data_IF_755569948643
#
_entry.id   IF_755569948643
#
_cell.length_a   1.000
_cell.length_b   1.000
_cell.length_c   1.000
_cell.angle_alpha   90.00
_cell.angle_beta   90.00
_cell.angle_gamma   90.00
#
_symmetry.space_group_name_H-M   'P 1'
#
loop_
_entity.id
_entity.type
_entity.pdbx_description
1 polymer ?
#
# COMPACT_ATOMS: atom_id res chain seq x y z
N UNK A 1 10.38 -21.80 -44.57
CA UNK A 1 9.91 -21.82 -43.57
C UNK A 1 10.55 -21.04 -42.45
N UNK A 2 11.05 -19.50 -42.47
CA UNK A 2 12.09 -18.53 -41.39
C UNK A 2 10.73 -18.60 -40.16
N UNK A 3 11.43 -19.59 -38.89
CA UNK A 3 11.27 -19.34 -37.40
C UNK A 3 11.57 -17.74 -37.51
N UNK A 4 10.36 -17.18 -36.70
CA UNK A 4 10.50 -15.98 -36.00
C UNK A 4 10.83 -16.09 -34.58
N UNK A 5 12.08 -16.09 -33.86
CA UNK A 5 12.15 -15.82 -32.74
C UNK A 5 11.00 -15.05 -31.92
N UNK A 6 10.43 -15.51 -31.05
CA UNK A 6 9.94 -14.58 -30.30
C UNK A 6 10.84 -13.97 -29.26
N UNK A 7 11.02 -12.40 -29.86
CA UNK A 7 12.16 -12.33 -28.41
C UNK A 7 11.21 -11.80 -27.52
N UNK A 8 11.61 -11.90 -26.25
CA UNK A 8 11.07 -11.42 -24.99
C UNK A 8 11.10 -9.94 -25.10
N UNK A 9 10.21 -9.17 -25.21
CA UNK A 9 9.47 -7.70 -24.89
C UNK A 9 11.02 -7.31 -23.32
N UNK A 10 12.27 -6.78 -24.13
CA UNK A 10 12.97 -6.21 -23.24
C UNK A 10 11.90 -5.40 -21.98
N UNK A 11 11.99 -5.35 -20.78
CA UNK A 11 11.54 -4.52 -20.37
C UNK A 11 11.97 -3.17 -20.25
N UNK A 12 10.94 -2.26 -20.78
CA UNK A 12 11.47 -1.10 -21.63
C UNK A 12 11.79 0.06 -20.18
N UNK A 13 12.98 0.44 -19.75
CA UNK A 13 12.47 1.66 -18.84
C UNK A 13 11.05 2.59 -18.66
N UNK A 14 10.61 2.62 -17.76
CA UNK A 14 9.50 3.62 -17.50
C UNK A 14 9.01 3.99 -16.60
N UNK A 15 7.81 4.78 -16.08
CA UNK A 15 6.77 5.01 -14.71
C UNK A 15 6.50 3.50 -14.59
N UNK A 16 5.94 3.07 -15.99
CA UNK A 16 5.41 1.63 -15.07
C UNK A 16 6.21 0.28 -14.27
N UNK A 17 7.45 0.06 -15.24
CA UNK A 17 8.45 -0.58 -14.54
C UNK A 17 8.92 -0.02 -13.23
N UNK A 18 8.97 1.55 -12.46
CA UNK A 18 9.06 2.24 -11.45
C UNK A 18 8.17 1.71 -10.35
N UNK A 19 6.56 1.54 -10.94
CA UNK A 19 5.43 1.08 -10.05
C UNK A 19 5.93 0.25 -9.37
N UNK A 20 6.27 -1.03 -10.27
CA UNK A 20 5.89 -2.47 -9.96
C UNK A 20 7.39 -2.93 -8.90
N UNK A 21 8.57 -1.59 -9.06
CA UNK A 21 9.41 -2.17 -8.46
C UNK A 21 9.38 -1.46 -6.88
N UNK A 22 8.34 -0.10 -6.70
CA UNK A 22 7.91 0.61 -5.51
C UNK A 22 7.15 -0.95 -5.06
N UNK A 23 6.01 -1.50 -5.78
CA UNK A 23 5.13 -2.13 -4.91
C UNK A 23 5.98 -3.47 -4.62
N UNK A 24 6.69 -3.94 -5.51
CA UNK A 24 7.23 -4.65 -4.69
C UNK A 24 8.04 -4.64 -3.02
N UNK A 25 8.61 -3.73 -3.46
CA UNK A 25 9.19 -2.97 -2.48
C UNK A 25 8.47 -2.70 -0.73
N UNK A 26 7.47 -2.10 -1.18
CA UNK A 26 6.27 -1.57 0.19
C UNK A 26 5.78 -2.99 0.30
N UNK A 27 5.33 -4.65 -0.77
CA UNK A 27 5.40 -5.51 -0.26
C UNK A 27 6.28 -6.36 0.68
N UNK A 28 7.20 -6.21 0.17
CA UNK A 28 8.53 -6.64 1.42
C UNK A 28 8.83 -5.91 2.50
N UNK A 29 8.75 -4.86 2.48
CA UNK A 29 8.61 -3.92 3.82
C UNK A 29 7.85 -4.84 5.14
N UNK A 30 8.53 -5.43 5.89
CA UNK A 30 7.74 -5.99 6.97
C UNK A 30 7.82 -4.85 8.25
N UNK A 31 7.71 -3.90 8.36
CA UNK A 31 7.89 -2.75 9.43
C UNK A 31 7.39 -3.09 10.74
N UNK A 32 7.35 -2.88 11.70
CA UNK A 32 6.20 -3.24 12.86
C UNK A 32 5.26 -1.71 12.97
N UNK A 33 5.85 -0.54 12.69
CA UNK A 33 5.01 0.24 12.63
C UNK A 33 6.03 1.60 11.73
N UNK A 34 5.08 2.24 11.56
CA UNK A 34 6.13 3.68 10.43
C UNK A 34 7.05 4.85 11.62
N UNK A 35 7.08 4.48 12.39
CA UNK A 35 7.83 5.26 13.79
C UNK A 35 6.55 5.74 14.40
N UNK A 36 6.83 6.92 15.70
CA UNK A 36 5.83 7.53 16.44
C UNK A 36 4.78 6.88 16.49
N UNK A 37 4.55 5.69 16.41
CA UNK A 37 3.15 5.50 16.35
C UNK A 37 1.89 5.75 15.36
N UNK A 38 2.40 5.75 14.03
CA UNK A 38 2.15 5.14 12.96
C UNK A 38 1.85 4.24 12.53
N UNK A 39 1.42 3.63 11.63
CA UNK A 39 0.46 2.38 11.15
C UNK A 39 1.34 1.74 10.35
N UNK A 40 1.60 0.72 10.03
CA UNK A 40 2.36 -0.12 9.38
C UNK A 40 2.10 0.10 8.06
N UNK A 41 0.30 0.06 7.53
CA UNK A 41 0.11 0.60 6.43
C UNK A 41 0.33 2.04 5.92
N UNK A 42 0.99 3.09 6.63
CA UNK A 42 1.40 4.12 6.14
C UNK A 42 2.48 4.42 5.34
N UNK A 43 3.68 2.92 5.43
CA UNK A 43 4.79 3.00 4.75
C UNK A 43 5.02 1.45 4.26
N UNK A 44 4.14 0.54 4.89
CA UNK A 44 5.10 -1.01 3.67
C UNK A 44 3.31 -1.43 3.75
N UNK A 45 3.41 -2.69 2.83
CA UNK A 45 2.18 -3.54 2.45
C UNK A 45 1.40 -2.28 1.32
N UNK A 46 0.56 -3.55 0.73
CA UNK A 46 -0.20 -2.99 -0.13
C UNK A 46 -1.67 -2.82 0.27
N UNK A 47 -2.09 -2.24 0.27
CA UNK A 47 -3.57 -1.96 0.14
C UNK A 47 -4.26 -2.43 -1.14
N UNK A 48 -4.65 -3.16 -1.19
CA UNK A 48 -5.73 -3.46 -2.71
C UNK A 48 -6.98 -3.70 -2.58
N UNK A 49 -7.48 -2.99 -3.42
CA UNK A 49 -8.71 -3.17 -3.79
C UNK A 49 -9.48 -3.77 -4.92
N UNK A 50 -10.51 -4.63 -4.73
CA UNK A 50 -11.16 -5.70 -5.97
C UNK A 50 -11.86 -4.47 -6.47
N UNK A 51 -12.02 -4.91 -7.87
CA UNK A 51 -13.37 -3.19 -8.47
C UNK A 51 -14.43 -4.14 -9.20
N UNK A 52 -15.06 -3.43 -9.26
CA UNK A 52 -16.62 -3.99 -10.08
C UNK A 52 -16.49 -3.05 -11.35
N UNK A 53 -16.08 -3.43 -11.86
CA UNK A 53 -15.51 -2.20 -13.58
C UNK A 53 -16.49 -2.80 -14.37
N UNK A 54 -16.56 -1.53 -15.16
CA UNK A 54 -17.83 -1.13 -16.45
C UNK A 54 -19.34 -1.24 -15.26
N UNK A 55 -19.08 -1.09 -14.04
CA UNK A 55 -20.79 -0.51 -13.52
C UNK A 55 -20.93 0.97 -13.89
N UNK A 56 -22.38 1.20 -13.23
CA UNK A 56 -22.64 2.51 -13.47
C UNK A 56 -21.93 3.22 -12.40
N UNK A 57 -21.16 3.09 -11.88
CA UNK A 57 -20.29 3.48 -11.08
C UNK A 57 -18.91 3.37 -11.71
N UNK A 58 -18.08 4.71 -10.50
CA UNK A 58 -16.51 4.45 -11.39
C UNK A 58 -16.06 3.51 -10.41
N UNK A 59 -14.60 2.98 -10.47
CA UNK A 59 -14.21 1.52 -9.74
C UNK A 59 -13.85 2.32 -8.93
N UNK A 60 -13.02 3.76 -9.56
CA UNK A 60 -11.83 4.67 -7.57
C UNK A 60 -13.36 5.14 -6.68
N UNK A 61 -14.41 5.33 -7.03
CA UNK A 61 -15.04 5.68 -6.12
C UNK A 61 -15.74 4.84 -4.85
N UNK A 62 -15.82 5.53 -3.76
CA UNK A 62 -16.36 4.17 -2.61
C UNK A 62 -17.58 3.64 -3.45
N UNK A 63 -18.19 2.31 -3.06
CA UNK A 63 -19.78 1.78 -3.40
C UNK A 63 -20.29 2.19 -2.84
N UNK A 64 -21.81 2.74 -3.45
CA UNK A 64 -22.66 3.42 -3.41
C UNK A 64 -23.45 2.65 -2.08
N UNK A 65 -22.87 1.29 -1.40
CA UNK A 65 -23.49 1.20 -0.22
C UNK A 65 -22.26 1.66 1.07
N UNK A 66 -21.17 2.49 0.93
CA UNK A 66 -20.43 2.90 1.55
C UNK A 66 -20.22 3.92 2.11
N UNK A 67 -20.88 5.22 0.96
CA UNK A 67 -21.79 6.39 0.87
C UNK A 67 -22.42 6.72 2.18
N UNK A 68 -22.75 7.98 3.27
CA UNK A 68 -23.85 8.36 3.70
C UNK A 68 -25.23 8.94 2.45
N UNK A 69 -25.50 9.13 2.90
CA UNK A 69 -27.14 9.71 1.94
C UNK A 69 -26.40 11.21 1.81
N UNK A 70 -25.98 11.93 2.51
CA UNK A 70 -25.85 12.80 2.11
C UNK A 70 -24.70 13.08 1.29
N UNK A 71 -23.60 11.85 0.68
CA UNK A 71 -22.72 11.93 -0.20
C UNK A 71 -22.74 10.89 -1.77
N UNK A 72 -24.29 10.73 -1.63
CA UNK A 72 -24.69 10.09 -3.01
C UNK A 72 -24.99 8.51 -2.59
N UNK A 73 -25.09 7.93 -1.27
CA UNK A 73 -24.99 6.36 -0.69
C UNK A 73 -26.55 6.13 -1.02
N UNK A 74 -26.87 4.92 -0.97
CA UNK A 74 -28.53 4.71 -1.96
C UNK A 74 -29.22 4.95 -0.74
N UNK A 75 -28.76 5.44 0.73
CA UNK A 75 -29.81 5.68 1.61
C UNK A 75 -30.71 4.04 2.21
N UNK A 76 -30.62 2.75 1.62
CA UNK A 76 -31.05 1.97 2.41
C UNK A 76 -29.99 1.08 3.20
N UNK A 77 -28.72 1.39 2.78
CA UNK A 77 -27.50 0.03 3.87
C UNK A 77 -26.12 0.92 3.89
N UNK A 78 -25.98 2.31 4.25
CA UNK A 78 -24.65 2.64 4.86
C UNK A 78 -23.83 2.10 5.72
N UNK A 79 -22.80 1.27 5.69
CA UNK A 79 -22.10 1.07 6.30
C UNK A 79 -20.82 1.81 5.98
N UNK A 80 -20.66 3.59 5.83
CA UNK A 80 -19.31 4.48 5.66
C UNK A 80 -17.88 3.65 6.33
N UNK A 81 -17.79 3.27 5.35
CA UNK A 81 -16.61 2.57 4.95
C UNK A 81 -16.28 1.78 3.81
N UNK A 82 -15.08 1.44 3.14
CA UNK A 82 -14.93 0.79 2.19
C UNK A 82 -13.60 -0.40 2.67
N UNK A 83 -14.07 -1.11 2.11
CA UNK A 83 -13.66 -2.48 2.35
C UNK A 83 -12.64 -2.83 1.15
N UNK A 84 -10.76 -3.11 1.47
CA UNK A 84 -9.87 -3.61 0.92
C UNK A 84 -9.03 -4.78 2.13
N UNK A 85 -8.40 -5.15 0.93
CA UNK A 85 -7.16 -6.24 1.54
C UNK A 85 -5.98 -5.43 2.07
N UNK A 86 -4.93 -6.25 2.71
CA UNK A 86 -3.61 -5.55 3.01
C UNK A 86 -2.68 -6.83 2.66
N UNK A 87 -1.71 -6.63 2.17
CA UNK A 87 -1.12 -7.66 1.37
C UNK A 87 0.94 -7.23 1.98
N UNK A 88 1.27 -8.26 2.67
CA UNK A 88 2.34 -7.61 3.01
C UNK A 88 3.35 -9.10 2.79
N UNK A 89 4.26 -8.90 2.91
CA UNK A 89 5.67 -10.66 3.18
C UNK A 89 5.42 -11.71 4.20
N UNK A 90 4.70 -10.95 4.69
CA UNK A 90 3.97 -11.69 6.58
C UNK A 90 2.62 -11.30 6.81
N UNK A 91 1.60 -11.23 5.97
CA UNK A 91 0.31 -11.02 6.12
C UNK A 91 -0.14 -11.46 4.76
N UNK A 92 0.13 -13.17 3.82
CA UNK A 92 -0.19 -13.40 2.61
C UNK A 92 -1.82 -13.90 2.12
N UNK A 93 -1.63 -14.38 1.46
CA UNK A 93 -3.07 -14.97 0.40
C UNK A 93 -3.47 -14.79 -0.89
N UNK A 94 -3.89 -15.69 -1.53
CA UNK A 94 -4.26 -16.48 -2.94
C UNK A 94 -5.14 -15.73 -3.85
N UNK A 95 -5.25 -14.48 -3.30
CA UNK A 95 -6.44 -14.04 -4.09
C UNK A 95 -7.36 -12.60 -3.23
N UNK A 96 -7.95 -11.61 -4.59
CA UNK A 96 -8.49 -10.85 -3.73
C UNK A 96 -9.73 -10.77 -3.54
N UNK A 97 -10.34 -10.27 -1.89
CA UNK A 97 -11.48 -10.12 -1.71
C UNK A 97 -12.66 -9.96 -2.81
N UNK A 98 -14.25 -10.40 -2.50
CA UNK A 98 -15.17 -10.37 -3.04
C UNK A 98 -14.76 -11.45 -4.31
N UNK A 99 -13.50 -12.31 -4.72
CA UNK A 99 -13.25 -13.46 -5.68
C UNK A 99 -13.34 -12.21 -6.76
N UNK A 100 -12.41 -10.90 -6.91
CA UNK A 100 -12.47 -9.86 -7.94
C UNK A 100 -10.87 -11.04 -8.28
N UNK A 101 -10.79 -10.51 -10.01
CA UNK A 101 -9.70 -10.58 -10.14
C UNK A 101 -9.14 -9.64 -11.18
N UNK A 102 -9.65 -8.48 -10.85
CA UNK A 102 -9.34 -6.79 -11.23
C UNK A 102 -9.21 -6.11 -10.30
N UNK A 103 -8.65 -4.73 -10.07
CA UNK A 103 -8.51 -3.80 -8.85
C UNK A 103 -7.86 -2.53 -9.22
N UNK A 104 -7.12 -2.02 -8.16
CA UNK A 104 -6.27 -1.03 -7.81
C UNK A 104 -5.55 -1.40 -6.42
N UNK A 105 -4.18 -0.74 -6.74
CA UNK A 105 -3.42 -0.50 -5.33
C UNK A 105 -3.50 0.84 -5.01
N UNK A 106 -3.33 1.01 -3.11
CA UNK A 106 -2.91 2.31 -3.10
C UNK A 106 -1.62 2.76 -2.64
N UNK A 107 -0.79 3.95 -2.99
CA UNK A 107 0.45 4.45 -2.48
C UNK A 107 0.27 4.43 -0.99
N UNK A 108 1.06 4.29 -0.26
CA UNK A 108 1.06 4.10 1.39
C UNK A 108 1.28 5.56 1.47
N UNK A 109 0.80 6.11 2.23
CA UNK A 109 0.56 7.75 2.98
C UNK A 109 2.07 8.12 2.59
N UNK A 110 3.20 7.48 3.16
CA UNK A 110 4.63 8.17 3.12
C UNK A 110 5.25 8.13 2.06
N UNK A 111 4.51 8.09 0.86
CA UNK A 111 4.86 8.14 -0.64
C UNK A 111 3.66 8.81 -1.23
N UNK A 112 2.93 9.18 -0.50
CA UNK A 112 1.96 10.16 -1.75
C UNK A 112 2.33 11.41 -2.00
N UNK A 113 2.03 12.46 -2.79
CA UNK A 113 2.41 13.69 -3.15
C UNK A 113 1.15 14.21 -2.36
N UNK A 114 1.63 14.99 -1.07
CA UNK A 114 -0.10 15.96 -0.73
C UNK A 114 -0.56 17.30 -1.57
N UNK A 115 0.35 17.47 -2.31
CA UNK A 115 -0.33 18.40 -3.11
C UNK A 115 -1.20 18.08 -4.03
N UNK A 116 -1.45 17.23 -4.44
CA UNK A 116 -2.34 16.50 -5.45
C UNK A 116 -2.94 15.19 -5.18
N UNK A 117 -2.74 14.45 -4.04
CA UNK A 117 -3.55 13.39 -3.52
C UNK A 117 -3.72 13.26 -2.57
N UNK A 118 -4.77 12.56 -1.26
CA UNK A 118 -4.86 12.92 0.27
C UNK A 118 -4.52 11.48 0.35
N UNK A 119 -4.96 11.63 2.05
CA UNK A 119 -3.89 10.55 2.96
C UNK A 119 -5.49 9.54 3.00
N UNK A 120 -5.28 8.52 2.68
CA UNK A 120 -6.52 7.44 3.12
C UNK A 120 -5.89 7.06 4.84
N UNK A 121 -7.30 6.86 5.43
CA UNK A 121 -7.31 6.07 6.64
C UNK A 121 -7.55 4.81 7.17
N UNK A 122 -7.20 3.99 7.46
CA UNK A 122 -7.10 2.72 7.77
C UNK A 122 -8.66 3.16 9.37
N UNK A 123 -9.43 2.68 9.48
CA UNK A 123 -10.26 2.63 10.88
C UNK A 123 -10.57 1.19 11.14
N UNK A 124 -9.81 0.14 10.90
CA UNK A 124 -10.34 -1.08 11.55
C UNK A 124 -9.37 -2.27 10.38
N UNK A 125 -8.75 -3.08 11.07
CA UNK A 125 -8.10 -4.42 10.40
C UNK A 125 -8.55 -5.75 11.18
N UNK A 126 -8.64 -6.58 9.94
CA UNK A 126 -9.42 -8.01 10.14
C UNK A 126 -8.37 -9.03 9.99
N UNK A 127 -7.68 -9.82 10.39
CA UNK A 127 -6.70 -11.04 10.38
C UNK A 127 -7.28 -11.66 9.13
N UNK A 128 -8.23 -11.49 8.56
CA UNK A 128 -9.30 -12.33 7.68
C UNK A 128 -10.50 -11.77 7.23
N UNK A 129 -11.23 -12.24 6.15
CA UNK A 129 -12.61 -11.48 5.57
C UNK A 129 -13.59 -11.82 7.21
N UNK A 130 -14.10 -10.48 7.44
CA UNK A 130 -14.75 -10.18 8.24
C UNK A 130 -16.54 -9.78 7.97
N UNK A 131 -16.83 -9.99 6.76
CA UNK A 131 -17.66 -9.85 6.09
C UNK A 131 -18.65 -8.23 6.20
N UNK A 132 -17.79 -7.38 6.39
CA UNK A 132 -17.49 -5.75 6.73
C UNK A 132 -18.91 -4.89 6.50
N UNK A 133 -19.05 -5.89 5.34
CA UNK A 133 -20.59 -4.96 4.69
C UNK A 133 -21.87 -5.34 5.81
N UNK A 134 -21.74 -5.96 6.34
CA UNK A 134 -23.33 -6.10 7.14
C UNK A 134 -22.52 -5.95 8.75
N UNK A 135 -21.95 -4.68 8.89
CA UNK A 135 -21.74 -4.41 10.44
C UNK A 135 -21.68 -2.92 10.48
N UNK A 136 -21.95 -2.70 11.63
CA UNK A 136 -22.11 -1.51 12.18
C UNK A 136 -20.84 -0.45 12.45
N UNK A 137 -20.74 0.70 13.15
CA UNK A 137 -19.57 1.57 13.53
C UNK A 137 -18.89 1.25 11.89
N UNK A 138 -19.37 1.71 11.02
CA UNK A 138 -18.18 2.07 9.96
C UNK A 138 -18.01 0.80 9.18
N UNK A 139 -18.25 -0.37 9.31
CA UNK A 139 -17.76 -2.11 9.10
C UNK A 139 -16.94 -2.51 10.69
N UNK A 140 -16.52 -1.65 11.44
CA UNK A 140 -15.93 -2.05 12.13
C UNK A 140 -16.32 -2.52 13.55
N UNK A 141 -18.11 -2.63 13.81
CA UNK A 141 -18.57 -3.04 15.22
C UNK A 141 -19.42 -4.71 15.08
N UNK A 142 -20.23 -4.66 15.46
CA UNK A 142 -20.88 -5.74 15.31
C UNK A 142 -21.77 -6.14 14.11
N UNK A 143 -21.58 -7.44 13.84
CA UNK A 143 -22.55 -8.26 12.72
C UNK A 143 -23.69 -7.91 12.56
N UNK A 144 -24.55 -7.82 11.89
CA UNK A 144 -26.02 -8.10 11.83
C UNK A 144 -26.40 -8.87 10.71
N UNK A 145 -27.44 -9.28 11.16
CA UNK A 145 -28.34 -10.55 9.77
C UNK A 145 -29.16 -10.06 9.08
N UNK A 146 -29.15 -10.57 7.55
CA UNK A 146 -30.61 -9.98 6.70
C UNK A 146 -30.40 -8.31 6.48
N UNK A 147 -29.30 -7.56 6.38
CA UNK A 147 -29.01 -6.37 6.65
C UNK A 147 -30.13 -5.30 7.99
N UNK A 148 -30.72 -6.32 8.66
CA UNK A 148 -31.52 -5.37 9.66
C UNK A 148 -30.24 -5.14 10.91
N UNK A 149 -30.21 -3.51 11.04
CA UNK A 149 -29.05 -3.36 12.04
C UNK A 149 -29.51 -3.65 14.03
N UNK A 150 -30.75 -3.92 13.58
CA UNK A 150 -31.35 -4.33 14.98
C UNK A 150 -31.32 -6.09 15.24
N UNK A 151 -31.06 -6.79 14.06
CA UNK A 151 -30.86 -8.22 14.46
C UNK A 151 -29.23 -8.35 14.33
N UNK A 152 -29.05 -8.82 15.32
CA UNK A 152 -27.61 -8.69 15.86
C UNK A 152 -28.20 -10.47 16.14
N UNK A 153 -26.50 -11.23 15.94
CA UNK A 153 -27.01 -12.74 16.16
C UNK A 153 -26.11 -13.23 17.41
N UNK A 154 -26.81 -12.39 18.21
CA UNK A 154 -26.79 -12.72 19.72
C UNK A 154 -25.22 -12.76 20.78
N UNK A 155 -24.08 -12.16 20.00
CA UNK A 155 -22.92 -12.11 20.59
C UNK A 155 -22.94 -10.56 19.96
N UNK A 156 -22.70 -9.57 20.87
CA UNK A 156 -22.05 -8.24 20.36
C UNK A 156 -20.52 -8.10 20.01
N UNK A 157 -20.45 -7.94 18.70
CA UNK A 157 -18.89 -7.56 18.20
C UNK A 157 -18.49 -6.45 18.62
N UNK A 158 -17.52 -5.43 19.31
CA UNK A 158 -16.79 -4.65 18.96
C UNK A 158 -15.35 -4.17 18.38
N UNK A 159 -14.47 -3.09 18.53
CA UNK A 159 -13.54 -3.20 18.71
C UNK A 159 -12.53 -4.12 19.75
N UNK A 160 -11.43 -4.84 19.05
CA UNK A 160 -11.11 -6.08 20.22
C UNK A 160 -10.41 -5.10 21.13
N UNK A 161 -10.09 -4.36 20.96
CA UNK A 161 -9.56 -3.14 22.08
C UNK A 161 -10.79 -2.91 23.41
N UNK A 162 -11.93 -2.92 23.17
CA UNK A 162 -13.38 -2.70 24.14
C UNK A 162 -13.55 -4.13 24.51
N UNK A 163 -12.84 -4.98 23.98
CA UNK A 163 -13.27 -6.46 24.38
C UNK A 163 -12.07 -6.84 25.54
N UNK A 164 -11.53 -5.84 25.73
CA UNK A 164 -9.85 -6.81 26.49
C UNK A 164 -8.65 -7.73 25.54
N UNK A 165 -9.28 -7.23 24.20
CA UNK A 165 -8.50 -8.13 23.53
C UNK A 165 -7.11 -7.23 22.85
N UNK A 166 -5.63 -7.19 23.03
CA UNK A 166 -5.23 -6.68 22.96
C UNK A 166 -3.82 -7.07 22.48
N UNK A 167 -3.75 -8.40 21.48
CA UNK A 167 -2.96 -9.34 20.75
C UNK A 167 -3.54 -10.34 20.07
N UNK A 168 -2.53 -10.77 19.13
CA UNK A 168 -2.89 -11.89 18.11
C UNK A 168 -3.25 -13.00 18.52
N UNK A 169 -2.76 -13.67 20.19
CA UNK A 169 -2.96 -14.99 20.46
C UNK A 169 -5.18 -14.14 21.27
N UNK A 170 -4.51 -13.69 21.95
CA UNK A 170 -6.24 -12.64 22.45
C UNK A 170 -6.70 -12.84 21.54
N UNK A 171 -6.84 -12.28 19.71
CA UNK A 171 -7.78 -12.47 18.88
C UNK A 171 -7.99 -14.01 18.44
N UNK A 172 -7.11 -14.81 17.88
CA UNK A 172 -6.94 -16.37 17.84
C UNK A 172 -7.88 -17.06 19.16
N UNK A 173 -7.58 -16.81 20.32
CA UNK A 173 -8.45 -17.32 21.30
C UNK A 173 -10.08 -17.02 21.26
N UNK A 174 -10.10 -15.93 20.61
CA UNK A 174 -12.05 -15.22 20.56
C UNK A 174 -12.19 -15.85 19.13
N UNK A 175 -11.11 -15.74 17.68
CA UNK A 175 -11.73 -16.63 16.87
C UNK A 175 -11.97 -18.02 17.27
N UNK A 176 -11.41 -18.87 17.71
CA UNK A 176 -11.51 -20.26 18.16
C UNK A 176 -12.71 -20.72 18.72
N UNK A 177 -13.61 -19.91 19.64
CA UNK A 177 -14.50 -20.05 19.77
C UNK A 177 -15.42 -19.78 19.14
N UNK A 178 -15.16 -19.51 18.11
CA UNK A 178 -16.91 -19.12 17.66
C UNK A 178 -16.59 -20.38 16.09
N UNK A 179 -15.23 -20.84 15.33
CA UNK A 179 -14.95 -21.92 14.63
C UNK A 179 -16.00 -23.43 15.36
N UNK A 180 -15.78 -23.33 16.73
CA UNK A 180 -16.06 -24.29 17.56
C UNK A 180 -17.62 -24.41 17.63
N UNK A 181 -18.69 -24.10 16.82
CA UNK A 181 -19.79 -24.03 16.76
C UNK A 181 -20.16 -24.47 15.14
N UNK A 182 -21.63 -25.19 15.04
CA UNK A 182 -21.19 -26.27 14.06
C UNK A 182 -21.57 -25.38 12.81
N UNK A 183 -21.84 -23.89 12.64
CA UNK A 183 -21.52 -23.18 11.44
C UNK A 183 -19.58 -22.67 11.84
N UNK A 184 -18.86 -23.32 10.30
CA UNK A 184 -17.29 -22.96 10.66
C UNK A 184 -17.16 -21.72 9.66
N UNK A 185 -18.30 -20.72 9.23
CA UNK A 185 -18.11 -19.64 8.80
C UNK A 185 -18.28 -18.28 9.26
N UNK A 186 -19.26 -18.73 10.79
CA UNK A 186 -19.64 -18.10 11.92
C UNK A 186 -18.15 -17.52 12.64
N UNK A 187 -17.02 -17.41 12.28
CA UNK A 187 -16.28 -16.83 12.97
C UNK A 187 -15.40 -15.72 12.16
N UNK A 188 -16.06 -16.03 11.10
CA UNK A 188 -15.72 -14.36 9.57
C UNK A 188 -16.90 -13.73 10.49
N UNK A 189 -18.16 -13.76 10.80
CA UNK A 189 -19.19 -13.21 11.40
C UNK A 189 -18.76 -12.53 12.64
N UNK A 190 -18.06 -13.24 13.63
CA UNK A 190 -18.05 -12.95 15.05
C UNK A 190 -17.04 -12.32 15.50
N UNK A 191 -15.45 -12.31 14.50
CA UNK A 191 -14.38 -11.95 14.77
C UNK A 191 -14.41 -10.40 15.22
N UNK A 192 -13.76 -9.83 16.16
CA UNK A 192 -13.47 -8.47 16.12
C UNK A 192 -11.96 -7.69 15.45
N UNK A 193 -12.56 -6.70 15.05
CA UNK A 193 -11.91 -5.80 14.05
C UNK A 193 -10.68 -5.32 15.57
N UNK A 194 -9.42 -4.82 14.93
CA UNK A 194 -8.28 -3.85 15.92
C UNK A 194 -9.09 -2.76 15.13
N UNK A 195 -9.25 -1.64 16.42
CA UNK A 195 -9.01 -0.27 16.23
C UNK A 195 -7.71 0.59 15.75
N UNK A 196 -7.84 0.89 14.67
CA UNK A 196 -6.43 1.36 14.45
C UNK A 196 -6.38 3.31 14.00
N UNK A 197 -7.61 3.91 14.70
CA UNK A 197 -8.09 6.01 14.65
C UNK A 197 -7.78 6.23 16.35
N UNK A 198 -7.82 5.16 17.10
CA UNK A 198 -7.54 6.24 18.17
C UNK A 198 -6.25 4.87 19.23
N UNK A 199 -5.88 5.51 20.19
CA UNK A 199 -4.72 4.67 20.99
C UNK A 199 -5.67 4.31 22.21
N UNK A 200 -4.91 3.13 22.75
CA UNK A 200 -5.67 2.70 23.88
C UNK A 200 -4.91 2.07 24.98
N UNK A 201 -5.67 1.61 26.22
CA UNK A 201 -5.05 0.88 27.55
C UNK A 201 -3.48 1.86 27.58
N UNK A 202 -3.34 2.29 28.16
CA UNK A 202 -1.69 2.39 29.00
C UNK A 202 -1.15 3.09 27.66
N UNK A 203 0.19 1.72 26.99
CA UNK A 203 0.74 1.81 26.03
C UNK A 203 0.26 1.39 25.04
N UNK A 204 -0.72 0.94 24.85
CA UNK A 204 -1.46 0.16 23.70
C UNK A 204 -1.89 1.05 22.41
N UNK A 205 -1.27 1.31 21.56
CA UNK A 205 -1.55 2.92 20.10
C UNK A 205 -1.75 1.88 19.04
N UNK A 206 -2.45 2.72 18.37
CA UNK A 206 -3.10 1.93 17.10
C UNK A 206 -2.24 1.89 16.03
N UNK A 207 -0.69 1.93 16.43
CA UNK A 207 -0.01 0.91 15.77
C UNK A 207 0.19 -0.22 16.10
N UNK A 208 0.25 -0.20 17.84
CA UNK A 208 0.28 -1.79 18.66
C UNK A 208 -1.28 -2.38 17.52
N UNK A 209 -2.35 -1.90 17.69
CA UNK A 209 -3.35 -2.63 17.52
C UNK A 209 -3.28 -2.81 15.45
N UNK A 210 -2.68 -1.96 14.80
CA UNK A 210 -2.44 -2.86 13.37
C UNK A 210 -1.36 -3.82 13.58
N UNK A 211 -0.87 -3.66 14.21
CA UNK A 211 0.34 -5.20 14.44
C UNK A 211 0.24 -6.32 14.91
N UNK A 212 -0.94 -5.96 15.98
CA UNK A 212 -1.71 -7.14 16.64
C UNK A 212 -2.62 -7.98 15.25
N UNK A 213 -3.56 -7.39 14.38
CA UNK A 213 -3.93 -7.43 13.25
C UNK A 213 -2.91 -8.57 12.32
N UNK A 214 -1.73 -8.08 11.84
CA UNK A 214 -0.79 -9.00 11.10
C UNK A 214 -0.26 -9.94 11.55
N UNK A 215 0.14 -9.86 12.92
CA UNK A 215 0.69 -10.97 13.65
C UNK A 215 -0.88 -12.06 14.02
N UNK A 216 -1.99 -11.47 14.05
CA UNK A 216 -3.23 -12.71 14.06
C UNK A 216 -3.03 -12.90 12.86
N UNK A 217 -2.51 -12.71 11.64
CA UNK A 217 -2.59 -13.13 10.45
C UNK A 217 -1.47 -14.29 10.64
N UNK A 218 -0.67 -14.01 10.52
CA UNK A 218 0.76 -15.07 10.89
C UNK A 218 0.00 -15.95 11.64
N UNK A 219 -0.22 -15.86 13.14
CA UNK A 219 -1.04 -16.82 13.78
C UNK A 219 -2.18 -18.02 12.87
N UNK A 220 -3.26 -17.53 12.19
CA UNK A 220 -4.25 -18.22 11.41
C UNK A 220 -3.46 -18.75 10.44
N UNK A 221 -2.32 -18.45 9.41
CA UNK A 221 -2.03 -18.61 8.68
C UNK A 221 -0.89 -19.88 8.78
N UNK A 222 -0.42 -19.96 10.34
CA UNK A 222 0.69 -21.37 11.06
C UNK A 222 -0.55 -22.49 11.70
N UNK A 223 -1.82 -21.93 11.97
CA UNK A 223 -3.02 -22.73 13.00
C UNK A 223 -3.50 -23.92 11.86
N UNK A 224 -3.01 -25.58 12.00
CA UNK A 224 -3.31 -26.90 11.82
C UNK A 224 -4.90 -26.38 11.03
N UNK A 225 -5.49 -25.73 11.65
CA UNK A 225 -6.74 -25.88 11.28
C UNK A 225 -7.49 -25.19 10.40
N UNK A 226 -6.61 -23.61 10.73
CA UNK A 226 -7.32 -22.41 10.06
C UNK A 226 -6.35 -21.97 8.55
N UNK A 227 -5.43 -22.41 8.54
CA UNK A 227 -4.35 -22.33 7.09
C UNK A 227 -4.63 -22.40 5.73
N UNK A 228 -5.58 -23.38 5.48
CA UNK A 228 -5.78 -22.96 4.28
C UNK A 228 -7.08 -21.93 4.11
N UNK A 229 -8.08 -21.69 4.95
CA UNK A 229 -8.69 -20.91 5.11
C UNK A 229 -7.91 -19.43 5.03
N UNK A 230 -6.98 -19.39 5.74
CA UNK A 230 -6.17 -17.80 5.58
C UNK A 230 -6.02 -18.03 4.26
N UNK A 231 -4.75 -19.34 3.93
CA UNK A 231 -4.58 -19.12 2.06
C UNK A 231 -5.08 -18.72 1.75
N UNK A 232 -6.47 -19.33 1.38
CA UNK A 232 -7.58 -18.56 0.22
C UNK A 232 -8.33 -17.80 0.54
N UNK A 233 -8.67 -16.99 2.18
CA UNK A 233 -8.86 -15.84 2.61
C UNK A 233 -8.36 -14.41 2.52
N UNK A 234 -8.35 -13.38 2.15
CA UNK A 234 -7.67 -12.19 1.74
C UNK A 234 -7.95 -11.77 3.38
N UNK A 235 -6.69 -11.30 4.09
CA UNK A 235 -7.15 -9.96 4.95
C UNK A 235 -8.43 -8.64 4.77
N UNK A 236 -8.83 -8.22 5.49
CA UNK A 236 -9.97 -7.32 5.35
C UNK A 236 -9.32 -5.76 6.43
N UNK A 237 -9.12 -4.68 5.88
CA UNK A 237 -8.87 -3.75 6.16
C UNK A 237 -10.56 -2.87 5.88
N UNK A 238 -10.97 -1.79 6.79
CA UNK A 238 -12.41 -0.70 6.54
C UNK A 238 -11.26 0.51 6.19
N UNK A 239 -11.44 1.37 5.24
CA UNK A 239 -11.19 2.45 5.03
C UNK A 239 -12.34 3.80 5.25
N UNK A 240 -12.05 4.30 5.92
CA UNK A 240 -12.66 5.92 5.90
C UNK A 240 -13.23 5.96 4.28
N UNK A 241 -14.35 6.31 3.98
CA UNK A 241 -15.18 7.00 2.50
C UNK A 241 -14.60 8.09 2.78
N UNK A 242 -14.04 8.12 1.04
CA UNK A 242 -13.81 9.15 0.46
C UNK A 242 -14.51 9.72 -0.32
N UNK A 243 -14.44 11.38 -0.94
CA UNK A 243 -15.23 11.84 -1.55
C UNK A 243 -15.11 11.33 -2.88
N UNK A 244 -16.55 11.45 -3.87
CA UNK A 244 -16.35 10.76 -4.79
C UNK A 244 -15.23 11.43 -5.69
N UNK A 245 -15.16 11.43 -6.98
CA UNK A 245 -13.91 12.29 -7.61
C UNK A 245 -14.52 13.72 -8.22
N UNK A 246 -15.80 13.51 -8.80
CA UNK A 246 -16.64 14.77 -9.23
C UNK A 246 -15.91 15.86 -8.04
N UNK A 247 -16.14 15.69 -6.57
CA UNK A 247 -15.83 16.29 -5.45
C UNK A 247 -14.45 16.42 -5.17
N UNK A 248 -13.33 16.17 -5.53
CA UNK A 248 -11.77 16.11 -5.77
C UNK A 248 -11.44 17.54 -5.59
N UNK A 249 -12.14 18.36 -6.54
CA UNK A 249 -11.07 19.93 -6.23
C UNK A 249 -12.71 20.56 -5.62
N UNK A 250 -11.81 21.02 -4.44
CA UNK A 250 -12.71 21.44 -2.88
C UNK A 250 -11.93 22.34 -2.49
N UNK A 251 -12.68 23.42 -1.40
CA UNK A 251 -11.22 23.36 0.04
C UNK A 251 -11.11 22.40 1.21
N UNK A 252 -10.23 21.66 0.94
CA UNK A 252 -9.37 20.43 1.95
C UNK A 252 -9.61 20.86 3.07
N UNK A 253 -8.97 22.84 3.52
CA UNK A 253 -9.14 22.94 4.84
C UNK A 253 -10.58 23.33 5.60
N UNK A 254 -11.05 22.91 4.90
CA UNK A 254 -13.27 23.08 5.61
C UNK A 254 -13.41 21.45 6.44
N UNK A 255 -13.78 21.99 7.83
CA UNK A 255 -14.21 20.68 8.52
C UNK A 255 -15.76 20.46 8.00
N UNK A 256 -15.94 18.90 7.92
CA UNK A 256 -16.94 18.70 7.06
C UNK A 256 -17.67 17.55 8.15
N UNK A 257 -18.64 17.39 8.23
CA UNK A 257 -19.35 16.40 9.19
C UNK A 257 -18.82 14.73 8.71
N UNK A 258 -18.90 14.67 7.37
CA UNK A 258 -18.33 13.72 6.92
C UNK A 258 -16.80 13.44 5.88
N UNK A 259 -16.25 13.03 5.65
CA UNK A 259 -14.89 13.24 5.37
C UNK A 259 -15.17 13.26 3.82
N UNK A 260 -16.43 12.51 3.01
CA UNK A 260 -17.02 12.57 2.15
C UNK A 260 -18.03 13.37 1.20
N UNK A 261 -18.35 13.95 2.91
CA UNK A 261 -19.96 14.43 2.55
C UNK A 261 -19.64 16.08 1.01
N UNK A 262 -20.08 16.41 0.67
CA UNK A 262 -20.15 17.64 -0.30
C UNK A 262 -20.70 19.06 0.80
N UNK A 263 -19.82 19.65 -0.11
CA UNK A 263 -20.29 21.46 0.75
C UNK A 263 -20.75 22.29 -0.09
N UNK A 264 -21.93 23.44 -0.11
CA UNK A 264 -22.06 24.34 -0.97
C UNK A 264 -20.96 24.76 -1.76
N UNK A 265 -19.87 24.90 -1.04
CA UNK A 265 -18.72 25.63 -1.50
C UNK A 265 -17.92 25.10 -2.51
N UNK A 266 -17.90 23.88 -2.78
CA UNK A 266 -17.84 22.96 -3.53
C UNK A 266 -18.14 22.93 -4.75
N UNK A 267 -18.88 23.66 -5.23
CA UNK A 267 -19.79 24.40 -6.36
C UNK A 267 -19.67 25.86 -6.56
N UNK A 268 -19.40 26.43 -5.58
CA UNK A 268 -19.21 27.95 -5.45
C UNK A 268 -18.32 28.46 -5.91
N UNK A 269 -18.97 29.74 -7.45
CA UNK A 269 -17.58 30.06 -8.12
C UNK A 269 -16.96 31.04 -7.19
N UNK A 270 -17.42 31.70 -6.01
CA UNK A 270 -16.79 32.58 -5.71
C UNK A 270 -15.76 32.57 -4.52
N UNK A 271 -16.06 30.79 -4.35
CA UNK A 271 -14.68 30.24 -3.12
C UNK A 271 -13.86 29.49 -3.85
N UNK A 272 -13.85 29.64 -5.44
CA UNK A 272 -12.56 28.54 -6.33
C UNK A 272 -11.10 28.88 -6.09
N UNK A 273 -11.15 29.87 -5.53
CA UNK A 273 -9.67 30.56 -4.90
C UNK A 273 -8.92 29.25 -3.99
N UNK A 274 -9.54 28.84 -3.23
CA UNK A 274 -9.14 28.09 -2.31
C UNK A 274 -9.51 26.14 -2.17
N UNK A 275 -9.74 26.19 -3.28
CA UNK A 275 -9.93 25.08 -3.79
C UNK A 275 -8.57 24.09 -4.66
N UNK A 276 -8.63 23.28 -4.15
CA UNK A 276 -7.30 22.37 -4.57
C UNK A 276 -7.50 20.94 -4.98
N UNK A 277 -7.05 20.31 -5.88
CA UNK A 277 -7.22 18.90 -6.67
C UNK A 277 -6.67 18.24 -5.85
N UNK A 278 -7.08 17.28 -4.90
CA UNK A 278 -6.57 15.93 -4.74
C UNK A 278 -7.28 14.65 -5.14
N UNK A 279 -6.96 13.84 -5.61
CA UNK A 279 -6.86 12.74 -5.83
C UNK A 279 -6.73 11.21 -4.98
N UNK A 280 -7.79 10.41 -5.51
CA UNK A 280 -7.16 8.84 -4.34
C UNK A 280 -5.52 8.51 -4.70
N UNK A 281 -5.10 8.14 -4.17
CA UNK A 281 -3.49 7.89 -4.06
C UNK A 281 -3.36 6.71 -4.57
N UNK A 282 -3.93 6.28 -6.14
CA UNK A 282 -3.56 4.73 -6.84
C UNK A 282 -2.24 4.49 -6.91
N UNK A 283 -1.81 3.94 -6.65
CA UNK A 283 -0.82 3.56 -7.25
C UNK A 283 -0.27 3.05 -8.55
N UNK A 284 -1.31 1.78 -9.21
CA UNK A 284 -2.04 0.92 -10.16
C UNK A 284 -3.05 0.77 -10.36
N UNK A 285 -3.37 0.48 -11.78
CA UNK A 285 -4.67 -0.80 -11.40
C UNK A 285 -4.25 -2.14 -12.05
N UNK A 286 -4.65 -3.06 -11.31
CA UNK A 286 -4.04 -4.19 -11.00
C UNK A 286 -4.96 -5.71 -11.58
N UNK A 287 -4.66 -6.54 -12.32
CA UNK A 287 -5.44 -7.69 -12.62
C UNK A 287 -4.64 -8.89 -11.87
N UNK A 288 -5.12 -10.02 -11.53
CA UNK A 288 -4.55 -11.27 -10.92
C UNK A 288 -4.53 -12.04 -12.23
N UNK A 289 -2.85 -12.52 -12.36
CA UNK A 289 -2.35 -13.66 -12.73
C UNK A 289 -0.91 -14.21 -12.54
N UNK A 290 -0.61 -15.38 -13.48
CA UNK A 290 0.96 -16.15 -13.18
C UNK A 290 1.61 -14.98 -13.79
N UNK A 291 3.02 -14.98 -13.42
CA UNK A 291 4.05 -14.22 -13.71
C UNK A 291 5.31 -15.05 -14.14
N UNK A 292 5.12 -16.12 -13.16
CA UNK A 292 6.08 -17.82 -13.37
C UNK A 292 5.33 -18.84 -13.84
N UNK A 293 4.55 -18.78 -14.29
CA UNK A 293 3.44 -19.99 -14.91
C UNK A 293 2.22 -19.06 -15.74
N UNK A 294 2.11 -19.92 -16.61
CA UNK A 294 1.39 -19.55 -17.68
C UNK A 294 -0.27 -20.19 -17.40
N UNK A 295 -0.98 -19.21 -17.05
CA UNK A 295 -2.37 -19.03 -16.22
C UNK A 295 -3.44 -19.29 -17.55
N UNK A 296 -3.82 -20.62 -17.14
CA UNK A 296 -4.80 -21.49 -18.55
C UNK A 296 -6.38 -21.34 -17.73
N UNK A 297 -6.47 -20.34 -17.21
CA UNK A 297 -7.79 -20.03 -16.84
C UNK A 297 -8.39 -19.10 -17.50
N UNK A 298 -9.62 -18.52 -17.94
CA UNK A 298 -9.67 -17.07 -18.33
C UNK A 298 -9.65 -15.83 -17.43
N UNK A 299 -9.80 -16.29 -16.43
CA UNK A 299 -9.98 -15.10 -15.79
C UNK A 299 -8.76 -14.07 -15.52
N UNK A 300 -7.38 -14.02 -15.57
CA UNK A 300 -6.37 -13.27 -16.14
C UNK A 300 -6.79 -12.55 -17.44
N UNK A 301 -7.03 -13.41 -18.37
CA UNK A 301 -7.40 -12.39 -19.37
C UNK A 301 -8.86 -11.63 -19.47
N UNK A 302 -9.92 -12.00 -18.13
CA UNK A 302 -10.55 -11.03 -18.34
C UNK A 302 -10.45 -10.16 -17.19
N UNK A 303 -9.44 -10.18 -16.39
CA UNK A 303 -9.11 -9.30 -15.23
C UNK A 303 -7.96 -8.24 -16.06
N UNK A 304 -7.03 -8.93 -17.04
CA UNK A 304 -6.53 -7.99 -17.43
C UNK A 304 -7.38 -6.70 -18.48
N UNK A 305 -8.45 -7.29 -19.08
CA UNK A 305 -9.38 -6.43 -19.96
C UNK A 305 -10.24 -5.04 -19.35
N UNK A 306 -10.32 -5.67 -17.95
CA UNK A 306 -10.80 -4.91 -16.99
C UNK A 306 -10.01 -4.06 -16.26
N UNK A 307 -8.76 -4.22 -16.29
CA UNK A 307 -7.85 -3.05 -15.72
C UNK A 307 -7.14 -1.88 -17.01
N UNK A 308 -7.19 -2.36 -18.13
CA UNK A 308 -7.31 -1.88 -19.20
C UNK A 308 -8.15 -1.14 -19.07
N UNK A 309 -9.64 -1.27 -19.23
CA UNK A 309 -10.56 -0.61 -19.14
C UNK A 309 -10.88 0.55 -17.98
N UNK A 310 -10.55 0.60 -17.07
CA UNK A 310 -10.42 1.12 -16.00
C UNK A 310 -8.78 2.12 -16.39
N UNK A 311 -7.65 1.82 -16.65
CA UNK A 311 -6.80 2.78 -16.95
C UNK A 311 -7.43 3.51 -17.94
N UNK A 312 -7.94 3.15 -18.56
CA UNK A 312 -8.53 3.96 -19.88
C UNK A 312 -9.43 5.31 -19.18
N UNK A 313 -10.37 4.78 -18.52
CA UNK A 313 -11.54 5.54 -17.94
C UNK A 313 -10.69 6.80 -16.98
N UNK A 314 -10.04 6.24 -16.14
CA UNK A 314 -9.17 6.94 -15.38
C UNK A 314 -8.58 8.01 -15.97
N UNK A 315 -7.83 7.87 -17.37
CA UNK A 315 -7.52 9.19 -18.53
C UNK A 315 -8.47 9.89 -18.78
N UNK A 316 -9.49 9.41 -19.40
CA UNK A 316 -10.60 10.59 -20.14
C UNK A 316 -11.50 10.52 -19.00
N UNK A 317 -11.58 10.27 -17.55
CA UNK A 317 -12.59 10.86 -16.82
C UNK A 317 -11.97 11.44 -16.04
N UNK A 318 -11.14 11.53 -15.39
CA UNK A 318 -10.49 12.00 -14.36
C UNK A 318 -9.74 13.70 -14.93
N UNK A 319 -10.21 14.70 -15.12
CA UNK A 319 -9.42 16.13 -15.53
C UNK A 319 -8.32 15.93 -15.76
N UNK A 320 -7.77 16.02 -16.84
CA UNK A 320 -6.78 15.96 -17.93
C UNK A 320 -5.26 16.10 -17.21
N UNK A 321 -4.69 15.27 -16.53
CA UNK A 321 -3.45 15.93 -15.84
C UNK A 321 -3.12 15.96 -14.60
N UNK A 322 -4.48 16.03 -13.85
CA UNK A 322 -4.62 15.64 -12.35
C UNK A 322 -4.65 14.81 -11.75
N UNK A 323 -5.27 13.18 -12.11
CA UNK A 323 -4.65 12.00 -11.25
C UNK A 323 -3.79 11.38 -11.31
N UNK A 324 -2.99 11.91 -12.75
CA UNK A 324 -1.37 11.53 -12.97
C UNK A 324 -1.88 10.09 -13.94
N UNK A 325 -0.85 9.79 -14.78
CA UNK A 325 -1.18 8.39 -15.48
C UNK A 325 -0.67 7.33 -14.08
N UNK A 326 -1.55 6.06 -14.86
CA UNK A 326 -1.58 4.72 -13.99
C UNK A 326 -1.59 3.88 -14.59
N UNK A 327 -0.11 2.89 -14.13
CA UNK A 327 -0.17 2.05 -15.21
C UNK A 327 -1.25 0.46 -14.64
N UNK A 328 -1.46 -0.48 -15.90
CA UNK A 328 -1.55 -1.59 -15.33
C UNK A 328 -0.73 -2.74 -14.70
N UNK A 329 -0.49 -3.14 -13.89
CA UNK A 329 0.27 -4.44 -13.47
C UNK A 329 -0.28 -5.75 -12.95
N UNK A 330 0.12 -6.37 -13.46
CA UNK A 330 0.49 -7.92 -13.40
C UNK A 330 0.72 -8.22 -12.04
N UNK A 331 -0.88 -8.57 -11.24
CA UNK A 331 0.02 -9.27 -9.56
C UNK A 331 -0.08 -11.08 -9.83
N UNK A 332 1.12 -11.75 -9.48
CA UNK A 332 0.59 -13.18 -9.23
C UNK A 332 0.70 -12.91 -7.44
N UNK A 333 -0.69 -13.31 -6.85
CA UNK A 333 -0.49 -13.59 -5.70
C UNK A 333 0.33 -14.60 -4.90
N UNK A 334 0.42 -14.88 -3.59
CA UNK A 334 1.36 -16.14 -3.04
C UNK A 334 0.05 -17.25 -3.20
N UNK A 335 0.70 -18.10 -3.76
CA UNK A 335 -0.36 -19.71 -3.42
C UNK A 335 0.08 -20.55 -2.45
N UNK A 336 1.34 -19.79 -1.43
CA UNK A 336 1.15 -20.51 -0.31
C UNK A 336 1.76 -19.60 0.36
N UNK A 337 1.98 -19.52 2.05
CA UNK A 337 2.70 -18.50 2.82
C UNK A 337 4.12 -18.79 3.21
N UNK A 338 4.91 -19.45 1.77
CA UNK A 338 6.23 -19.57 1.77
C UNK A 338 6.50 -19.01 0.54
N UNK A 339 5.47 -18.47 -0.44
CA UNK A 339 5.94 -18.11 -1.81
C UNK A 339 5.78 -16.26 -1.73
N UNK A 340 6.12 -16.08 -2.61
CA UNK A 340 6.39 -14.14 -2.30
C UNK A 340 5.13 -13.92 -4.08
N UNK A 341 4.56 -12.30 -3.22
CA UNK A 341 3.48 -11.99 -4.15
C UNK A 341 4.91 -11.54 -5.39
N UNK A 342 4.41 -11.05 -6.92
CA UNK A 342 4.88 -10.53 -7.41
C UNK A 342 4.55 -9.49 -8.18
N UNK A 343 4.91 -8.27 -9.13
CA UNK A 343 4.27 -7.60 -9.50
C UNK A 343 5.29 -6.92 -11.07
N UNK A 344 4.34 -7.45 -12.02
CA UNK A 344 5.16 -6.93 -13.19
C UNK A 344 3.98 -6.35 -14.38
N UNK A 345 5.25 -4.85 -14.69
CA UNK A 345 5.02 -4.37 -15.88
C UNK A 345 5.17 -4.66 -17.09
N UNK A 346 4.06 -5.02 -17.81
CA UNK A 346 4.22 -5.13 -19.75
C UNK A 346 3.87 -4.45 -20.17
N UNK A 347 4.24 -3.85 -20.64
CA UNK A 347 3.95 -2.51 -22.13
C UNK A 347 2.74 -3.21 -22.72
N UNK A 348 2.57 -4.58 -23.21
CA UNK A 348 1.15 -4.70 -23.70
C UNK A 348 0.38 -5.13 -23.36
N UNK A 349 0.25 -4.83 -21.72
CA UNK A 349 -1.15 -4.79 -21.10
C UNK A 349 -1.81 -3.48 -20.91
N UNK A 350 -0.86 -1.97 -21.28
CA UNK A 350 -1.33 -0.95 -21.00
C UNK A 350 -2.31 -0.68 -22.41
N UNK A 351 -3.13 0.22 -22.42
CA UNK A 351 -4.04 1.32 -23.46
C UNK A 351 -3.81 2.35 -23.05
N UNK A 352 -3.09 3.33 -22.10
CA UNK A 352 -2.97 4.14 -22.06
C UNK A 352 -1.23 4.45 -22.03
N UNK A 353 -0.82 4.79 -23.21
CA UNK A 353 0.66 4.98 -23.40
C UNK A 353 1.41 6.03 -22.13
N UNK A 354 2.18 5.31 -21.95
CA UNK A 354 3.13 5.35 -20.37
C UNK A 354 3.88 6.76 -20.60
N UNK A 355 3.51 8.06 -19.62
CA UNK A 355 4.55 9.19 -19.68
C UNK A 355 6.01 8.59 -20.36
N UNK A 356 6.71 9.22 -20.90
CA UNK A 356 7.85 9.40 -20.98
C UNK A 356 8.63 10.16 -20.11
N UNK A 357 9.38 9.73 -18.82
CA UNK A 357 10.74 9.88 -18.16
C UNK A 357 11.82 9.28 -18.44
N UNK A 358 12.99 10.22 -19.01
CA UNK A 358 14.14 9.91 -19.56
C UNK A 358 15.33 9.56 -17.60
N UNK A 359 14.74 9.59 -16.97
CA UNK A 359 15.00 9.33 -15.75
C UNK A 359 14.64 7.84 -15.08
N UNK A 360 13.78 7.19 -16.12
CA UNK A 360 13.49 5.80 -15.42
C UNK A 360 14.38 5.32 -16.13
N UNK A 361 14.71 4.26 -15.03
CA UNK A 361 16.46 3.07 -15.58
C UNK A 361 15.73 1.43 -15.71
N UNK A 362 16.13 0.69 -16.38
CA UNK A 362 15.95 -0.57 -16.29
C UNK A 362 16.28 -1.53 -15.22
N UNK A 363 17.64 -0.74 -14.46
CA UNK A 363 18.32 -0.93 -13.26
C UNK A 363 18.91 0.08 -13.21
N UNK A 364 18.34 0.59 -11.59
CA UNK A 364 19.22 1.83 -10.90
C UNK A 364 20.31 1.24 -10.52
N UNK A 365 20.81 -0.08 -9.37
CA UNK A 365 22.08 -0.14 -8.52
C UNK A 365 21.94 -1.52 -9.70
N UNK A 366 23.11 -1.24 -9.74
CA UNK A 366 23.76 -2.66 -10.65
C UNK A 366 24.02 -3.82 -9.40
N UNK A 367 24.95 -3.24 -8.11
CA UNK A 367 25.24 -4.41 -7.00
C UNK A 367 25.31 -3.73 -5.84
N UNK A 368 24.81 -3.98 -4.67
CA UNK A 368 24.61 -4.04 -3.20
C UNK A 368 25.40 -4.75 -2.57
N UNK A 369 26.09 -4.44 -1.64
CA UNK A 369 27.11 -5.47 -0.78
C UNK A 369 27.87 -4.37 0.40
N UNK A 370 26.73 -5.38 1.67
CA UNK A 370 27.04 -5.09 3.50
C UNK A 370 29.29 -4.73 3.85
N UNK A 371 29.52 -4.05 4.30
CA UNK A 371 30.63 -4.04 5.06
C UNK A 371 30.88 -3.78 6.57
N UNK A 372 31.43 -4.12 7.21
CA UNK A 372 30.95 -4.54 8.95
C UNK A 372 32.37 -3.93 9.30
N UNK A 373 33.71 -3.15 8.43
CA UNK A 373 34.38 -2.43 8.78
C UNK A 373 35.06 -0.93 8.26
N UNK A 374 34.34 -0.68 8.11
CA UNK A 374 33.59 0.77 7.70
C UNK A 374 34.02 1.92 8.72
N UNK A 375 34.92 2.63 8.69
CA UNK A 375 36.06 3.49 9.79
C UNK A 375 35.12 4.74 9.41
N UNK A 376 34.22 5.20 10.43
CA UNK A 376 33.33 6.75 10.70
C UNK A 376 34.12 7.21 11.59
N UNK A 377 34.49 8.49 11.36
CA UNK A 377 35.41 9.32 12.48
C UNK A 377 34.74 9.56 13.73
N UNK A 378 33.32 9.82 13.87
CA UNK A 378 32.49 9.44 14.85
C UNK A 378 32.20 8.49 15.70
N UNK A 379 31.49 7.71 15.04
CA UNK A 379 30.87 6.66 15.45
C UNK A 379 31.83 5.28 15.70
N UNK A 380 32.76 5.46 15.12
CA UNK A 380 34.17 4.58 14.84
C UNK A 380 33.57 2.97 14.04
N UNK A 381 34.35 2.17 14.21
CA UNK A 381 33.42 0.74 13.47
C UNK A 381 32.16 0.51 13.06
N UNK A 382 30.98 1.09 12.14
CA UNK A 382 30.05 0.46 11.54
C UNK A 382 29.95 -0.42 10.33
N UNK A 383 28.41 -0.85 10.51
CA UNK A 383 27.89 -1.50 9.07
C UNK A 383 28.57 -0.10 7.99
N UNK A 384 28.21 -0.41 6.64
CA UNK A 384 27.97 0.28 5.78
C UNK A 384 27.75 -0.46 4.56
N UNK A 385 26.67 0.17 3.51
CA UNK A 385 26.17 -0.60 2.37
C UNK A 385 26.44 0.47 1.37
N UNK A 386 27.78 -0.80 0.73
CA UNK A 386 28.41 -0.26 -0.15
C UNK A 386 27.57 -0.21 -2.08
N UNK A 387 27.15 0.53 -2.39
CA UNK A 387 26.05 0.51 -3.59
C UNK A 387 27.28 1.00 -5.17
N UNK A 388 27.05 -0.25 -5.92
CA UNK A 388 27.56 0.54 -7.13
C UNK A 388 25.96 0.74 -8.24
N UNK A 389 26.09 1.89 -8.21
CA UNK A 389 24.85 2.55 -8.97
C UNK A 389 25.58 2.40 -10.77
N UNK A 390 23.84 1.90 -11.81
CA UNK A 390 23.83 2.13 -13.14
C UNK A 390 24.86 3.60 -13.63
N UNK A 391 25.00 3.51 -14.75
CA UNK A 391 25.51 4.89 -15.60
C UNK A 391 23.90 5.46 -15.50
N UNK A 392 22.82 4.73 -15.88
CA UNK A 392 21.24 5.58 -15.58
C UNK A 392 21.18 5.57 -13.99
N UNK A 393 21.68 5.06 -13.18
CA UNK A 393 20.85 5.12 -11.95
C UNK A 393 22.18 6.17 -11.30
N UNK A 394 22.64 6.98 -11.81
CA UNK A 394 23.26 8.04 -11.19
C UNK A 394 23.08 9.35 -11.87
N UNK A 395 22.09 9.38 -12.50
CA UNK A 395 21.92 10.11 -13.44
C UNK A 395 20.53 10.61 -12.98
N UNK A 396 19.81 9.83 -12.24
CA UNK A 396 17.76 9.43 -11.89
C UNK A 396 17.68 10.70 -11.30
N UNK A 397 18.44 11.62 -10.24
CA UNK A 397 18.37 12.55 -9.46
C UNK A 397 16.69 12.23 -8.79
N UNK A 398 17.01 13.22 -7.74
CA UNK A 398 15.89 13.28 -6.33
C UNK A 398 14.10 13.05 -6.99
N UNK A 399 14.08 13.65 -8.02
CA UNK A 399 12.66 13.21 -8.48
C UNK A 399 12.66 11.54 -8.21
N UNK A 400 13.94 10.80 -8.26
CA UNK A 400 13.90 9.14 -8.80
C UNK A 400 14.15 8.67 -7.48
N UNK A 401 14.26 9.36 -6.47
CA UNK A 401 14.67 8.81 -5.14
C UNK A 401 14.09 7.42 -4.25
N UNK A 402 12.45 7.60 -4.63
CA UNK A 402 11.97 6.54 -4.29
C UNK A 402 12.15 5.85 -4.64
N UNK A 403 12.00 5.20 -6.10
CA UNK A 403 12.08 3.61 -6.93
C UNK A 403 13.61 3.18 -6.76
N UNK A 404 14.81 4.17 -6.96
CA UNK A 404 15.94 4.07 -6.56
C UNK A 404 16.07 3.26 -5.04
N UNK A 405 15.65 3.71 -4.06
CA UNK A 405 15.77 3.21 -2.77
C UNK A 405 14.84 2.05 -2.70
N UNK A 406 13.53 1.75 -3.57
CA UNK A 406 13.06 0.76 -3.72
C UNK A 406 13.65 -0.41 -3.94
N UNK A 407 14.50 -0.10 -5.45
CA UNK A 407 15.21 -1.14 -5.67
C UNK A 407 16.44 -1.41 -4.75
N UNK A 408 17.28 -0.44 -4.49
CA UNK A 408 18.48 -1.25 -3.30
C UNK A 408 17.37 -1.78 -2.28
N UNK A 409 16.61 -1.38 -1.54
CA UNK A 409 15.80 -2.06 -0.54
C UNK A 409 15.32 -3.74 -0.82
N UNK A 410 14.59 -3.69 -2.07
CA UNK A 410 14.76 -5.19 -2.38
C UNK A 410 16.13 -5.99 -2.69
N UNK A 411 17.69 -5.04 -3.46
CA UNK A 411 18.24 -6.08 -3.41
C UNK A 411 18.96 -6.42 -1.85
N UNK A 412 19.15 -5.72 -0.59
CA UNK A 412 19.47 -5.28 0.25
C UNK A 412 18.80 -5.34 2.29
N UNK A 413 17.87 -5.47 1.95
CA UNK A 413 17.10 -5.18 3.04
C UNK A 413 16.92 -6.05 3.50
N UNK A 414 17.03 -7.39 2.84
CA UNK A 414 16.16 -8.54 3.21
C UNK A 414 17.21 -9.35 4.22
N UNK A 415 18.61 -8.97 4.61
CA UNK A 415 19.13 -9.67 5.63
C UNK A 415 19.44 -8.79 7.28
N UNK A 416 18.50 -10.08 7.68
CA UNK A 416 18.03 -9.75 9.25
C UNK A 416 19.26 -9.47 10.29
N UNK A 417 20.69 -10.06 10.19
CA UNK A 417 21.66 -9.92 10.78
C UNK A 417 22.00 -8.20 10.51
N UNK A 418 21.80 -7.44 9.42
CA UNK A 418 22.02 -6.16 9.13
C UNK A 418 20.71 -5.19 8.95
N UNK A 419 21.43 -3.91 9.38
CA UNK A 419 21.19 -2.89 10.25
C UNK A 419 20.10 -1.64 9.55
N UNK A 420 19.58 -2.79 8.01
CA UNK A 420 18.52 -1.70 7.54
C UNK A 420 17.85 -0.68 8.04
N UNK A 421 16.93 -0.90 9.10
CA UNK A 421 16.11 -0.25 9.57
C UNK A 421 16.21 0.46 11.22
N UNK A 422 17.14 0.93 11.16
CA UNK A 422 17.42 1.71 12.45
C UNK A 422 16.62 2.81 13.20
N UNK A 423 16.10 3.71 11.82
CA UNK A 423 15.10 4.91 11.84
C UNK A 423 13.86 4.47 11.60
N UNK A 424 13.30 3.77 10.99
CA UNK A 424 12.24 2.87 10.62
C UNK A 424 12.34 3.32 9.12
N UNK A 425 11.96 2.56 8.42
CA UNK A 425 12.16 2.66 6.89
C UNK A 425 13.36 3.20 6.27
N UNK A 426 14.14 3.00 7.01
CA UNK A 426 15.84 3.13 6.54
C UNK A 426 15.81 4.60 6.11
N UNK A 427 15.37 5.70 6.80
CA UNK A 427 14.90 6.96 6.07
C UNK A 427 16.37 7.90 6.04
N UNK A 428 17.53 7.61 6.73
CA UNK A 428 18.61 7.63 6.64
C UNK A 428 20.00 7.49 5.69
N UNK A 429 19.33 6.14 5.58
CA UNK A 429 20.11 5.91 3.81
C UNK A 429 19.81 6.12 2.59
N UNK A 430 17.97 6.55 2.76
CA UNK A 430 17.19 6.93 2.23
C UNK A 430 17.51 8.69 2.21
N UNK A 431 18.20 9.45 2.84
CA UNK A 431 18.34 10.81 2.87
C UNK A 431 19.79 10.98 2.55
N UNK A 432 20.73 9.77 2.43
CA UNK A 432 22.29 10.10 2.17
C UNK A 432 21.81 9.45 0.68
N UNK A 433 21.00 8.77 0.16
CA UNK A 433 20.81 8.53 -1.24
C UNK A 433 20.03 9.35 -2.16
N UNK A 434 19.44 10.32 -1.39
CA UNK A 434 18.67 11.33 -2.04
C UNK A 434 20.06 12.61 -2.46
N UNK A 435 21.23 12.50 -1.28
CA UNK A 435 21.91 13.91 -1.38
C UNK A 435 22.60 13.44 -2.63
N UNK A 436 23.26 11.85 -2.99
CA UNK A 436 24.08 11.43 -3.83
C UNK A 436 23.39 11.74 -5.07
N UNK A 437 21.79 11.33 -5.36
CA UNK A 437 21.20 12.35 -6.68
C UNK A 437 20.87 13.46 -6.93
N UNK A 438 21.04 14.24 -5.87
CA UNK A 438 21.34 15.63 -5.76
C UNK A 438 22.54 16.75 -5.68
N UNK A 439 23.39 15.96 -6.01
CA UNK A 439 25.12 16.44 -5.66
C UNK A 439 25.83 15.29 -6.62
N UNK A 440 25.64 16.02 -8.14
CA UNK A 440 26.24 15.16 -9.20
C UNK A 440 28.09 15.45 -9.05
N UNK A 441 28.43 16.80 -8.70
CA UNK A 441 29.69 17.16 -8.31
C UNK A 441 30.13 16.10 -7.07
N UNK A 442 29.52 15.64 -6.33
CA UNK A 442 30.11 14.90 -5.52
C UNK A 442 29.88 13.37 -5.45
N UNK A 443 28.95 13.44 -5.95
CA UNK A 443 28.40 11.59 -6.42
C UNK A 443 27.83 11.00 -7.97
N UNK A 444 28.14 11.72 -8.41
CA UNK A 444 28.06 10.95 -10.46
C UNK A 444 29.10 10.40 -10.85
N UNK A 445 30.33 10.83 -10.11
CA UNK A 445 31.47 10.35 -10.48
C UNK A 445 31.90 9.10 -10.02
N UNK A 446 31.47 8.67 -8.76
CA UNK A 446 31.75 7.94 -7.89
C UNK A 446 31.49 6.81 -8.69
N UNK A 447 32.63 5.40 -8.71
CA UNK A 447 31.96 4.22 -9.05
C UNK A 447 31.25 3.64 -7.79
N UNK A 448 31.53 3.94 -6.68
CA UNK A 448 30.64 3.05 -5.73
C UNK A 448 29.76 4.29 -4.68
N UNK A 449 28.75 4.44 -3.95
CA UNK A 449 28.25 4.52 -3.08
C UNK A 449 28.44 3.94 -1.80
N UNK A 450 28.51 4.79 -0.22
CA UNK A 450 28.15 4.20 0.95
C UNK A 450 27.15 5.09 1.53
N UNK A 451 26.17 3.82 2.44
CA UNK A 451 25.34 4.30 2.90
C UNK A 451 25.28 3.51 4.12
N UNK A 452 25.63 4.82 5.18
CA UNK A 452 25.34 3.89 6.42
C UNK A 452 23.97 4.08 7.27
N UNK A 453 23.46 2.97 7.94
CA UNK A 453 22.07 3.26 8.61
C UNK A 453 22.41 3.78 9.95
N UNK A 454 23.26 4.09 10.45
CA UNK A 454 23.36 4.67 12.49
C UNK A 454 23.33 6.22 12.10
N UNK A 455 23.86 6.54 11.23
CA UNK A 455 24.11 8.05 10.74
C UNK A 455 22.69 8.57 11.26
N UNK A 456 22.93 9.92 12.00
CA UNK A 456 21.79 11.19 12.26
C UNK A 456 21.13 11.25 11.04
N UNK A 457 19.59 11.21 11.47
CA UNK A 457 18.67 12.04 10.38
C UNK A 457 18.73 13.13 10.10
N UNK A 458 19.43 14.01 8.83
CA UNK A 458 19.15 15.37 8.86
C UNK A 458 18.23 15.60 7.59
N UNK A 459 17.31 16.60 7.95
CA UNK A 459 16.26 17.25 6.90
C UNK A 459 17.13 17.80 5.39
N UNK A 460 16.19 17.55 4.43
CA UNK A 460 17.08 17.93 2.94
C UNK A 460 17.44 19.31 2.92
N UNK A 461 16.66 20.23 3.40
CA UNK A 461 16.90 21.62 3.01
C UNK A 461 18.24 21.73 4.36
N UNK A 462 18.37 21.32 5.28
CA UNK A 462 19.91 21.89 6.17
C UNK A 462 21.01 20.93 5.26
N UNK A 463 20.84 19.41 4.65
CA UNK A 463 22.09 19.55 4.09
C UNK A 463 22.51 19.45 3.04
N UNK A 464 21.31 20.35 2.11
CA UNK A 464 21.44 21.02 0.91
C UNK A 464 22.66 22.69 1.19
N UNK A 465 22.43 23.15 2.48
CA UNK A 465 22.94 23.99 2.80
C UNK A 465 24.87 23.83 2.98
N UNK A 466 24.79 22.64 3.41
CA UNK A 466 26.09 22.20 3.80
C UNK A 466 27.08 22.04 2.66
N UNK A 467 28.60 22.52 2.90
CA UNK A 467 29.68 22.73 1.98
C UNK A 467 30.58 21.36 2.02
N UNK A 468 31.08 21.10 0.63
CA UNK A 468 32.15 20.31 0.17
C UNK A 468 31.62 18.34 0.58
N UNK A 469 31.98 17.82 0.82
CA UNK A 469 31.79 16.04 1.30
C UNK A 469 30.81 15.93 2.36
N UNK A 470 31.05 17.03 3.78
CA UNK A 470 30.02 17.05 4.52
C UNK A 470 28.57 17.31 4.31
N UNK A 471 27.92 17.20 3.19
CA UNK A 471 26.72 17.57 2.23
C UNK A 471 26.32 16.45 2.21
N UNK A 472 26.59 15.48 1.67
CA UNK A 472 26.34 13.96 1.70
C UNK A 472 26.32 12.80 2.86
N UNK A 473 27.27 13.31 3.88
CA UNK A 473 27.82 12.96 5.24
C UNK A 473 27.67 13.99 6.40
N UNK A 474 26.37 14.24 6.64
CA UNK A 474 26.35 15.34 7.76
C UNK A 474 26.57 14.03 9.44
N UNK A 475 27.82 14.88 9.89
CA UNK A 475 28.26 14.18 11.70
C UNK A 475 27.33 14.97 12.68
#
# INVERSE_FOLDING_TARGET
MVGVAAGSPLLQASPGTDAATLMEYWYRLTARDCGSGRLASDCSGLILRGTDSKKVFRPWNAGPNSHNAEAGGNGVVSNGGVSASYLRKDAEYDGLGLLKFNGFALIPNDFINENDQFKVTVLCAFPIDAWTYNRNNNGCGDYFQDGDINNTVGVQEDYCQKLKISSASGWMAYFDRQTKDPDPIKAHRFQCGFDTTADYFGTFNKADAFNAFIEGRKLIAHDPEEKIRAQTTQTELRLRVWPDDNFWKRDWNLSRTHFDSPDPDDTNPATVANQVFKALPIAAFTYIGGIDFVETNGKSFAGRALAQDDQRRWNEEIPSGKGGWKPVIKVQMPRTIVEDAKFAYYPGDQVVAPPVDNRSCDKYIEKAVWIDDYKEPVLGTISSLTVTPTECGRKAGVGKTNVVFAELANLAANNSSKEWNFDHIGSTMRRQLACHLDSPDIAANKATWSLEPRRPYVAHEVIMELQGDNKCNPH
#
